data_IF_303045578218
#
_entry.id   IF_303045578218
#
_cell.length_a   1.000
_cell.length_b   1.000
_cell.length_c   1.000
_cell.angle_alpha   90.00
_cell.angle_beta   90.00
_cell.angle_gamma   90.00
#
_symmetry.space_group_name_H-M   'P 1'
#
loop_
_entity.id
_entity.type
_entity.pdbx_description
1 polymer ?
#
# COMPACT_ATOMS: atom_id res chain seq x y z
N UNK A 1 -6.52 18.85 -21.73
CA UNK A 1 -7.06 17.05 -20.91
C UNK A 1 -6.46 17.10 -19.73
N UNK A 2 -6.67 17.95 -18.62
CA UNK A 2 -6.26 17.67 -17.24
C UNK A 2 -7.61 17.68 -16.13
N UNK A 3 -7.92 16.08 -15.80
CA UNK A 3 -9.01 16.40 -14.83
C UNK A 3 -8.48 17.10 -13.72
N UNK A 4 -8.66 18.36 -13.45
CA UNK A 4 -8.26 19.16 -12.33
C UNK A 4 -9.64 19.17 -11.29
N UNK A 5 -9.32 17.80 -10.39
CA UNK A 5 -10.58 18.04 -9.72
C UNK A 5 -10.24 18.66 -8.19
N UNK A 6 -11.19 20.04 -8.26
CA UNK A 6 -11.00 20.76 -6.68
C UNK A 6 -12.45 20.33 -6.12
N UNK A 7 -12.59 19.46 -4.99
CA UNK A 7 -13.51 19.35 -4.33
C UNK A 7 -13.41 20.16 -3.47
N UNK A 8 -15.25 21.01 -3.75
CA UNK A 8 -15.89 21.77 -2.61
C UNK A 8 -16.81 20.70 -1.69
N UNK A 9 -16.70 21.61 -0.82
CA UNK A 9 -17.24 20.76 0.54
C UNK A 9 -18.77 20.65 0.82
N UNK A 10 -19.42 19.36 0.57
CA UNK A 10 -21.29 19.95 1.34
C UNK A 10 -21.41 18.90 2.60
N UNK A 11 -21.85 19.35 3.41
CA UNK A 11 -22.43 18.57 4.72
C UNK A 11 -23.23 17.02 4.32
N UNK A 12 -23.21 16.09 5.49
CA UNK A 12 -24.40 15.88 6.31
C UNK A 12 -24.03 14.58 7.31
N UNK A 13 -24.54 14.53 8.04
CA UNK A 13 -24.82 13.59 9.66
C UNK A 13 -24.30 12.62 9.65
N UNK A 14 -24.13 11.87 10.78
CA UNK A 14 -24.25 11.11 11.47
C UNK A 14 -24.97 9.77 10.97
N UNK A 15 -24.43 8.03 11.18
CA UNK A 15 -25.11 7.55 11.84
C UNK A 15 -23.70 6.30 12.95
N UNK A 16 -24.57 6.25 14.05
CA UNK A 16 -23.72 5.11 14.80
C UNK A 16 -24.01 3.80 14.69
N UNK A 17 -22.89 2.66 14.96
CA UNK A 17 -23.14 1.39 16.00
C UNK A 17 -21.86 1.42 16.68
N UNK A 18 -22.08 0.69 17.89
CA UNK A 18 -22.06 -0.69 18.15
C UNK A 18 -20.47 -1.00 18.51
N UNK A 19 -20.01 -1.28 19.84
CA UNK A 19 -18.68 -1.72 20.22
C UNK A 19 -19.40 -2.79 21.56
N UNK A 20 -19.09 -3.65 21.48
CA UNK A 20 -18.81 -4.83 22.46
C UNK A 20 -18.54 -5.75 22.84
N UNK A 21 -17.32 -5.59 23.52
CA UNK A 21 -16.47 -5.72 24.74
C UNK A 21 -15.81 -7.60 24.68
N UNK A 22 -14.41 -7.41 25.29
CA UNK A 22 -14.50 -8.07 26.25
C UNK A 22 -12.71 -8.63 25.92
N UNK A 23 -11.60 -8.46 26.74
CA UNK A 23 -11.76 -8.39 28.58
C UNK A 23 -10.18 -8.97 28.84
N UNK A 24 -9.81 -7.89 30.05
CA UNK A 24 -9.01 -7.85 30.73
C UNK A 24 -7.22 -9.12 30.63
N UNK A 25 -6.64 -8.24 30.98
CA UNK A 25 -5.02 -8.80 31.47
C UNK A 25 -5.21 -8.91 33.06
N UNK A 26 -4.74 -10.12 33.60
CA UNK A 26 -4.23 -10.33 34.75
C UNK A 26 -3.15 -11.60 34.78
N UNK A 27 -2.18 -10.76 35.08
CA UNK A 27 -1.11 -11.69 35.96
C UNK A 27 -1.30 -12.00 36.82
N UNK A 28 -1.28 -13.25 37.99
CA UNK A 28 -0.89 -13.39 39.22
C UNK A 28 0.49 -14.45 39.26
N UNK A 29 1.06 -14.42 40.59
CA UNK A 29 2.10 -14.76 41.42
C UNK A 29 1.60 -15.82 41.96
N UNK A 30 2.54 -17.02 42.34
CA UNK A 30 1.64 -18.20 43.07
C UNK A 30 2.81 -17.37 44.71
N UNK A 31 2.18 -18.10 45.63
CA UNK A 31 2.64 -17.99 46.67
C UNK A 31 3.34 -18.28 47.60
N UNK A 32 3.98 -19.07 47.41
CA UNK A 32 4.54 -20.33 48.17
C UNK A 32 6.59 -20.27 48.43
N UNK A 33 7.15 -19.28 47.46
CA UNK A 33 8.15 -18.89 47.70
C UNK A 33 9.63 -19.72 48.31
N UNK A 34 9.48 -21.31 46.82
CA UNK A 34 10.02 -21.63 46.68
C UNK A 34 10.62 -21.42 45.09
N UNK A 35 12.14 -21.37 44.97
CA UNK A 35 12.65 -21.05 43.34
C UNK A 35 12.91 -22.61 43.04
N UNK A 36 12.37 -22.62 42.07
CA UNK A 36 12.74 -23.86 41.45
C UNK A 36 13.52 -24.02 40.40
N UNK A 37 14.55 -24.34 40.51
CA UNK A 37 16.13 -24.23 39.53
C UNK A 37 15.68 -25.09 38.42
N UNK A 38 14.66 -25.12 37.43
CA UNK A 38 14.36 -25.50 35.83
C UNK A 38 15.12 -24.46 34.78
N UNK A 39 15.87 -23.53 35.38
CA UNK A 39 16.10 -22.54 34.21
C UNK A 39 16.79 -23.12 33.20
N UNK A 40 17.57 -24.32 32.44
CA UNK A 40 17.91 -24.43 32.10
C UNK A 40 16.96 -25.50 31.03
N UNK A 41 15.89 -25.92 30.77
CA UNK A 41 14.54 -26.48 30.19
C UNK A 41 13.73 -25.21 29.41
N UNK A 42 13.97 -24.00 29.79
CA UNK A 42 13.75 -22.77 29.11
C UNK A 42 14.38 -21.98 27.92
N UNK A 43 15.71 -22.62 28.47
CA UNK A 43 16.93 -22.24 27.30
C UNK A 43 16.46 -23.22 26.21
N UNK A 44 15.26 -23.95 25.75
CA UNK A 44 15.50 -24.22 24.48
C UNK A 44 16.04 -23.22 23.24
N UNK A 45 17.73 -23.87 23.20
CA UNK A 45 18.04 -23.15 22.16
C UNK A 45 17.30 -23.14 20.74
N UNK A 46 16.22 -22.08 20.23
CA UNK A 46 15.38 -21.77 19.66
C UNK A 46 16.51 -21.25 18.65
N UNK A 47 17.52 -22.20 17.70
CA UNK A 47 18.28 -21.46 16.65
C UNK A 47 17.32 -20.44 15.80
N UNK A 48 17.23 -19.52 15.77
CA UNK A 48 16.81 -18.26 15.41
C UNK A 48 16.44 -18.58 13.70
N UNK A 49 14.91 -19.26 13.77
CA UNK A 49 14.60 -19.94 12.43
C UNK A 49 14.65 -18.38 12.18
N UNK A 50 15.63 -18.44 10.57
CA UNK A 50 16.01 -17.12 9.80
C UNK A 50 14.77 -17.00 8.83
N UNK A 51 14.13 -16.42 9.19
CA UNK A 51 12.93 -15.33 8.14
C UNK A 51 13.75 -14.63 6.81
N UNK A 52 15.02 -14.95 7.26
CA UNK A 52 15.52 -13.83 5.88
C UNK A 52 15.60 -14.23 4.55
N UNK A 53 15.52 -14.97 4.23
CA UNK A 53 15.97 -15.67 3.00
C UNK A 53 14.86 -15.50 2.04
N UNK A 54 13.52 -15.09 2.48
CA UNK A 54 12.05 -14.67 2.05
C UNK A 54 12.06 -13.04 1.29
N UNK A 55 12.44 -12.34 2.83
CA UNK A 55 12.44 -10.96 2.49
C UNK A 55 13.57 -10.54 2.08
N UNK A 56 14.52 -11.30 1.69
CA UNK A 56 15.68 -10.64 0.76
C UNK A 56 15.92 -10.80 -0.71
N UNK A 57 15.16 -11.87 -1.06
CA UNK A 57 14.24 -12.49 -2.60
C UNK A 57 13.65 -11.26 -2.65
N UNK A 58 12.58 -10.50 -1.92
CA UNK A 58 11.45 -9.79 -2.09
C UNK A 58 11.94 -8.06 -2.62
N UNK A 59 12.58 -7.99 -1.83
CA UNK A 59 13.64 -6.66 -1.63
C UNK A 59 15.00 -6.59 -2.56
N UNK A 60 15.69 -7.74 -3.42
CA UNK A 60 16.17 -7.49 -4.32
C UNK A 60 14.71 -7.51 -6.02
N UNK A 61 13.76 -7.86 -6.25
CA UNK A 61 12.57 -8.13 -6.74
C UNK A 61 12.40 -6.50 -6.64
N UNK A 62 12.23 -6.02 -5.56
CA UNK A 62 11.11 -4.39 -5.37
C UNK A 62 12.50 -3.52 -5.77
N UNK A 63 14.17 -3.76 -5.79
CA UNK A 63 15.50 -2.97 -6.42
C UNK A 63 14.99 -3.05 -7.76
N UNK A 64 14.58 -4.40 -8.77
CA UNK A 64 14.21 -4.29 -10.18
C UNK A 64 13.06 -3.49 -10.22
N UNK A 65 12.30 -3.23 -8.98
CA UNK A 65 10.83 -2.22 -9.77
C UNK A 65 11.60 -1.37 -9.60
N UNK A 66 12.27 -0.72 -9.11
CA UNK A 66 12.69 0.69 -8.97
C UNK A 66 13.08 1.27 -10.40
N UNK A 67 14.17 0.18 -10.80
CA UNK A 67 14.80 0.52 -12.07
C UNK A 67 13.88 0.95 -13.26
N UNK A 68 12.47 0.37 -13.27
CA UNK A 68 11.14 1.09 -14.40
C UNK A 68 10.73 2.53 -13.85
N UNK A 69 11.00 3.32 -12.68
CA UNK A 69 10.86 4.02 -12.63
C UNK A 69 9.51 4.15 -12.98
N UNK A 70 8.60 3.13 -12.17
CA UNK A 70 6.69 3.76 -11.96
C UNK A 70 6.43 4.21 -10.94
N UNK A 71 7.00 4.59 -10.11
CA UNK A 71 6.98 5.33 -8.55
C UNK A 71 8.05 6.19 -8.50
N UNK A 72 7.82 7.72 -8.71
CA UNK A 72 9.03 8.34 -8.47
C UNK A 72 7.93 9.81 -7.55
N UNK A 73 9.16 10.45 -6.89
CA UNK A 73 8.92 11.43 -5.85
C UNK A 73 9.38 12.58 -6.41
N UNK A 74 8.48 13.72 -6.33
CA UNK A 74 8.94 14.94 -7.68
C UNK A 74 8.77 15.93 -6.78
N UNK A 75 9.26 16.01 -5.66
CA UNK A 75 8.99 17.32 -4.82
C UNK A 75 8.10 17.30 -4.00
N UNK A 76 8.00 18.87 -3.87
CA UNK A 76 6.25 19.37 -3.17
C UNK A 76 5.39 20.13 -4.24
N UNK A 77 4.09 19.83 -3.72
CA UNK A 77 3.52 20.89 -4.49
C UNK A 77 3.13 22.12 -4.22
N UNK A 78 2.27 23.43 -4.36
CA UNK A 78 2.13 24.65 -3.55
C UNK A 78 1.95 24.78 -2.15
N UNK A 79 1.78 24.32 -1.63
CA UNK A 79 0.94 23.70 -0.17
C UNK A 79 1.88 22.80 0.82
N UNK A 80 3.45 22.57 -0.35
CA UNK A 80 4.42 21.69 1.02
C UNK A 80 3.88 20.55 1.38
N UNK A 81 3.26 19.53 0.48
CA UNK A 81 2.60 18.29 0.31
C UNK A 81 3.29 17.52 -0.63
N UNK A 82 4.43 16.25 0.03
CA UNK A 82 5.21 15.35 -1.23
C UNK A 82 4.31 15.19 -2.13
N UNK A 83 4.64 15.44 -3.62
CA UNK A 83 4.35 14.89 -4.66
C UNK A 83 4.84 13.56 -5.20
N UNK A 84 3.59 12.13 -4.94
CA UNK A 84 4.11 11.26 -5.80
C UNK A 84 3.80 11.03 -6.89
N UNK A 85 4.47 10.54 -8.19
CA UNK A 85 3.75 10.03 -9.30
C UNK A 85 3.99 8.85 -9.64
N UNK A 86 2.53 7.85 -10.09
CA UNK A 86 2.68 6.19 -10.67
C UNK A 86 2.69 6.65 -12.64
N UNK A 87 3.63 6.46 -12.91
CA UNK A 87 3.82 6.37 -14.33
C UNK A 87 3.63 4.76 -14.89
N UNK A 88 2.20 4.95 -15.54
CA UNK A 88 1.67 3.72 -16.13
C UNK A 88 2.43 3.40 -17.16
N UNK A 89 2.81 4.16 -18.00
CA UNK A 89 3.54 3.95 -19.47
C UNK A 89 4.73 3.18 -18.87
N UNK A 90 5.20 3.11 -18.06
CA UNK A 90 6.43 2.72 -17.28
C UNK A 90 6.36 0.55 -17.02
N UNK A 91 5.30 0.49 -16.84
CA UNK A 91 4.68 -0.31 -16.76
C UNK A 91 5.35 -1.95 -17.87
N UNK A 92 6.38 -2.68 -17.66
CA UNK A 92 6.86 -3.45 -18.59
C UNK A 92 5.82 -4.55 -18.98
N UNK A 93 5.81 -4.72 -19.78
CA UNK A 93 5.01 -5.75 -21.00
C UNK A 93 5.01 -6.88 -20.64
N UNK A 94 3.62 -7.72 -20.76
CA UNK A 94 3.97 -9.44 -19.81
C UNK A 94 4.77 -10.70 -19.97
N UNK A 95 5.53 -10.15 -21.89
CA UNK A 95 6.61 -10.83 -21.87
C UNK A 95 7.94 -10.84 -21.35
N UNK A 96 7.99 -9.26 -21.26
CA UNK A 96 9.27 -8.67 -20.37
C UNK A 96 8.87 -9.43 -18.90
N UNK A 97 8.17 -9.25 -18.45
CA UNK A 97 7.23 -9.82 -16.94
C UNK A 97 7.92 -11.66 -16.99
N UNK A 98 7.59 -12.13 -17.93
CA UNK A 98 7.57 -13.86 -17.82
C UNK A 98 9.09 -13.96 -18.00
N UNK A 99 9.59 -13.79 -18.78
CA UNK A 99 11.40 -13.39 -18.87
C UNK A 99 12.22 -13.23 -18.12
N UNK A 100 11.76 -11.92 -17.46
CA UNK A 100 12.30 -11.68 -15.90
C UNK A 100 12.30 -12.92 -14.56
N UNK A 101 13.19 -12.01 -13.73
CA UNK A 101 13.09 -12.34 -12.20
C UNK A 101 11.50 -12.85 -11.63
N UNK A 102 10.73 -11.90 -11.79
CA UNK A 102 8.99 -12.26 -11.36
C UNK A 102 8.43 -13.44 -12.01
N UNK A 103 8.57 -14.25 -13.28
CA UNK A 103 8.36 -15.09 -13.91
C UNK A 103 6.74 -15.09 -14.11
N UNK A 104 5.83 -14.64 -13.56
CA UNK A 104 4.50 -14.27 -13.69
C UNK A 104 3.98 -12.73 -13.03
N UNK A 105 2.87 -12.45 -13.93
CA UNK A 105 2.77 -11.37 -14.08
C UNK A 105 1.78 -10.95 -12.55
N UNK A 106 1.17 -11.83 -11.81
CA UNK A 106 0.73 -12.37 -10.77
C UNK A 106 1.74 -11.69 -10.03
N UNK A 107 3.04 -12.24 -9.51
CA UNK A 107 4.20 -11.69 -8.44
C UNK A 107 4.69 -10.38 -8.75
N UNK A 108 4.83 -10.17 -10.21
CA UNK A 108 5.21 -8.98 -10.59
C UNK A 108 4.33 -7.69 -9.77
N UNK A 109 2.82 -7.90 -9.93
CA UNK A 109 1.74 -7.19 -9.65
C UNK A 109 1.92 -7.37 -7.26
N UNK A 110 2.43 -8.28 -6.84
CA UNK A 110 2.26 -8.63 -5.90
C UNK A 110 3.87 -7.54 -5.30
N UNK A 111 4.70 -7.45 -6.25
CA UNK A 111 6.18 -7.07 -5.71
C UNK A 111 6.25 -5.50 -5.90
N UNK A 112 5.24 -5.33 -7.03
CA UNK A 112 4.98 -4.04 -7.00
C UNK A 112 4.07 -3.15 -6.52
N UNK A 113 2.99 -3.83 -5.75
CA UNK A 113 2.39 -3.41 -4.36
C UNK A 113 3.04 -2.69 -3.36
N UNK A 114 4.20 -4.22 -2.65
CA UNK A 114 4.59 -3.86 -1.88
C UNK A 114 5.71 -2.82 -1.80
N UNK A 115 6.31 -2.45 -3.38
CA UNK A 115 7.18 -1.66 -3.53
C UNK A 115 6.37 0.04 -3.78
N UNK A 116 4.88 -0.36 -3.92
CA UNK A 116 4.33 0.81 -3.74
C UNK A 116 4.05 1.68 -2.18
N UNK A 117 3.56 0.30 -1.32
CA UNK A 117 3.57 0.93 -0.06
C UNK A 117 4.84 0.98 0.46
N UNK A 118 6.09 0.91 0.08
CA UNK A 118 7.21 0.94 0.82
C UNK A 118 7.79 2.54 0.53
N UNK A 119 7.58 2.89 -0.86
CA UNK A 119 7.79 3.84 -0.89
C UNK A 119 7.01 5.08 -0.91
N UNK A 120 5.82 4.79 -0.02
CA UNK A 120 4.74 5.67 0.49
C UNK A 120 4.88 5.47 2.09
N UNK A 121 5.11 4.77 2.47
CA UNK A 121 5.59 4.75 4.23
C UNK A 121 6.13 5.66 4.53
N UNK A 122 6.99 6.27 4.07
CA UNK A 122 8.23 7.77 4.75
C UNK A 122 7.33 8.79 4.75
N UNK A 123 6.39 8.84 3.65
CA UNK A 123 5.18 10.10 3.57
C UNK A 123 3.72 10.08 4.25
N UNK A 124 3.38 8.69 4.59
CA UNK A 124 2.12 8.27 5.07
C UNK A 124 1.51 8.96 6.15
N UNK A 125 2.39 9.84 6.74
CA UNK A 125 1.44 9.94 7.82
C UNK A 125 1.54 11.47 7.81
N UNK A 126 2.04 12.17 6.74
CA UNK A 126 2.18 13.93 6.24
C UNK A 126 1.07 13.62 4.82
N UNK A 127 0.69 14.76 5.22
CA UNK A 127 -0.17 15.12 3.76
C UNK A 127 0.65 15.19 2.29
N UNK A 128 -0.21 14.35 1.57
CA UNK A 128 0.61 14.03 0.22
C UNK A 128 0.02 14.18 -1.00
N UNK A 129 0.12 14.20 -2.03
CA UNK A 129 -0.42 13.96 -3.04
C UNK A 129 -0.04 13.20 -4.38
N UNK A 130 -1.05 12.29 -4.61
CA UNK A 130 -0.52 11.43 -5.61
C UNK A 130 -1.20 11.46 -7.21
N UNK A 131 -0.02 11.29 -8.24
CA UNK A 131 -0.59 11.91 -9.61
C UNK A 131 -0.41 10.50 -10.04
N UNK A 132 -1.43 10.09 -11.06
CA UNK A 132 -1.18 8.80 -11.77
C UNK A 132 -1.44 9.07 -13.16
N UNK A 133 -0.74 8.87 -13.94
CA UNK A 133 -0.34 9.29 -15.42
C UNK A 133 -0.93 7.65 -16.31
N UNK A 134 -2.23 7.86 -16.86
CA UNK A 134 -2.72 7.01 -17.02
C UNK A 134 -1.87 6.53 -18.29
N UNK A 135 -1.32 7.31 -19.45
CA UNK A 135 -1.18 7.08 -20.58
C UNK A 135 -0.16 5.83 -21.02
N UNK A 136 -0.23 5.09 -21.70
CA UNK A 136 0.82 4.32 -22.62
C UNK A 136 -0.17 3.16 -21.93
N UNK A 137 -0.78 2.56 -21.02
CA UNK A 137 -1.17 1.63 -20.62
C UNK A 137 -1.75 0.67 -21.37
N UNK A 138 -1.14 -0.57 -21.84
CA UNK A 138 -1.68 -1.58 -23.48
C UNK A 138 -2.96 -2.36 -22.65
N UNK A 139 -3.78 -2.58 -23.60
CA UNK A 139 -4.97 -3.24 -22.72
C UNK A 139 -4.52 -4.90 -21.92
N UNK A 140 -3.22 -5.36 -22.38
CA UNK A 140 -2.64 -6.51 -22.02
C UNK A 140 -1.99 -6.31 -20.57
N UNK A 141 -1.34 -5.18 -20.09
CA UNK A 141 -1.10 -4.77 -19.21
C UNK A 141 -1.78 -4.37 -17.79
N UNK A 142 -3.16 -4.07 -18.00
CA UNK A 142 -4.15 -3.48 -17.34
C UNK A 142 -4.31 -4.55 -15.96
N UNK A 143 -4.33 -4.08 -15.22
CA UNK A 143 -4.78 -4.32 -13.57
C UNK A 143 -6.59 -5.45 -14.08
N UNK A 144 -6.80 -6.06 -13.35
CA UNK A 144 -8.13 -6.84 -13.29
C UNK A 144 -8.83 -5.49 -12.43
N UNK A 145 -10.45 -5.39 -12.37
CA UNK A 145 -10.95 -5.24 -11.26
C UNK A 145 -10.95 -5.37 -10.11
N UNK A 146 -10.73 -7.05 -9.95
CA UNK A 146 -10.52 -7.58 -8.89
C UNK A 146 -9.00 -7.48 -7.94
N UNK A 147 -8.46 -7.43 -8.94
CA UNK A 147 -6.73 -7.23 -8.87
C UNK A 147 -6.96 -5.73 -8.02
N UNK A 148 -7.32 -5.00 -8.63
CA UNK A 148 -7.54 -3.60 -7.83
C UNK A 148 -8.76 -3.21 -6.75
N UNK A 149 -9.21 -4.17 -6.42
CA UNK A 149 -10.56 -3.96 -5.38
C UNK A 149 -9.58 -4.55 -4.31
N UNK A 150 -8.53 -6.11 -4.60
CA UNK A 150 -7.83 -6.59 -3.67
C UNK A 150 -6.54 -5.83 -3.36
N UNK A 151 -5.86 -5.30 -3.78
CA UNK A 151 -5.08 -3.82 -3.64
C UNK A 151 -5.99 -3.00 -2.50
N UNK A 152 -6.44 -1.70 -3.31
CA UNK A 152 -7.51 -1.45 -2.37
C UNK A 152 -7.78 -1.74 -0.99
N UNK A 153 -8.73 -2.97 -0.69
CA UNK A 153 -8.98 -3.60 0.62
C UNK A 153 -8.09 -3.73 1.56
N UNK A 154 -6.56 -4.34 1.08
CA UNK A 154 -5.39 -4.32 1.70
C UNK A 154 -4.35 -3.38 2.30
N UNK A 155 -4.92 -1.98 1.62
CA UNK A 155 -4.02 -0.47 1.80
C UNK A 155 -4.86 -0.02 3.13
N UNK A 156 -3.99 -0.26 4.38
CA UNK A 156 -4.04 0.35 5.67
C UNK A 156 -5.16 2.10 4.85
N UNK A 157 -5.31 2.47 6.39
CA UNK A 157 -6.21 3.81 6.43
C UNK A 157 -5.19 5.03 6.49
N UNK A 158 -3.96 4.78 7.01
CA UNK A 158 -2.70 5.31 7.24
C UNK A 158 -2.22 5.88 5.50
N UNK A 159 -2.94 5.35 4.77
CA UNK A 159 -2.34 5.60 3.34
C UNK A 159 -3.11 6.17 3.16
N UNK A 160 -4.30 6.11 2.92
CA UNK A 160 -5.84 6.47 2.50
C UNK A 160 -6.08 8.58 3.54
N UNK A 161 -6.19 8.05 4.69
CA UNK A 161 -6.26 9.26 5.74
C UNK A 161 -5.43 11.02 4.86
N UNK A 162 -4.49 10.75 4.40
CA UNK A 162 -3.64 11.74 4.21
C UNK A 162 -3.07 12.24 3.24
N UNK A 163 -3.77 11.21 1.81
CA UNK A 163 -4.03 11.22 0.67
C UNK A 163 -4.83 12.33 0.10
N UNK A 164 -4.13 13.99 -0.13
CA UNK A 164 -5.14 15.44 -0.09
C UNK A 164 -5.49 15.41 -1.64
N UNK A 165 -4.82 14.67 -2.66
CA UNK A 165 -5.27 15.08 -3.34
C UNK A 165 -4.33 13.31 -4.41
N UNK A 166 -5.82 12.72 -5.78
CA UNK A 166 -5.43 11.87 -6.75
C UNK A 166 -5.76 12.77 -8.29
N UNK A 167 -4.72 13.18 -8.42
CA UNK A 167 -4.61 13.61 -9.87
C UNK A 167 -4.62 12.84 -10.74
N UNK A 168 -5.88 12.15 -11.60
CA UNK A 168 -5.48 11.40 -13.28
C UNK A 168 -5.59 12.01 -14.01
N UNK A 169 -3.94 11.88 -14.89
CA UNK A 169 -3.67 12.60 -16.04
C UNK A 169 -4.30 11.79 -17.15
N UNK A 170 -4.96 11.71 -18.36
CA UNK A 170 -5.40 11.23 -19.31
C UNK A 170 -6.02 9.98 -18.72
N UNK A 171 -7.70 10.17 -18.09
CA UNK A 171 -8.15 9.29 -17.73
C UNK A 171 -8.82 8.46 -19.15
N UNK A 172 -8.81 7.02 -18.71
CA UNK A 172 -9.82 5.98 -20.25
C UNK A 172 -11.21 5.94 -19.46
N UNK A 173 -12.42 5.50 -20.11
CA UNK A 173 -13.60 5.22 -19.95
C UNK A 173 -13.45 4.34 -18.61
N UNK A 174 -12.41 3.56 -18.36
CA UNK A 174 -12.78 2.37 -17.60
C UNK A 174 -12.21 3.10 -15.91
N UNK A 175 -11.78 3.74 -16.44
CA UNK A 175 -10.90 4.25 -14.91
C UNK A 175 -12.02 5.77 -14.24
N UNK A 176 -12.71 5.87 -15.36
CA UNK A 176 -14.35 6.53 -15.31
C UNK A 176 -15.37 5.80 -14.33
N UNK A 177 -15.56 4.43 -14.42
CA UNK A 177 -16.00 3.76 -13.87
C UNK A 177 -15.77 3.13 -12.39
N UNK A 178 -14.38 3.14 -11.88
CA UNK A 178 -14.30 2.79 -11.13
C UNK A 178 -14.09 4.08 -9.62
N UNK A 179 -13.99 5.62 -10.19
CA UNK A 179 -13.72 7.13 -9.42
C UNK A 179 -14.43 6.48 -8.13
N UNK A 180 -16.03 6.09 -8.36
CA UNK A 180 -16.79 6.04 -7.29
C UNK A 180 -16.32 5.41 -6.24
N UNK A 181 -15.61 4.08 -6.38
CA UNK A 181 -15.47 3.65 -5.24
C UNK A 181 -14.22 4.01 -4.35
N UNK A 182 -13.21 4.56 -5.36
CA UNK A 182 -12.34 5.74 -4.84
C UNK A 182 -12.86 6.56 -4.16
N UNK A 183 -13.48 7.29 -4.36
CA UNK A 183 -14.18 8.91 -4.04
C UNK A 183 -14.10 8.71 -2.69
N UNK A 184 -15.02 7.70 -1.68
CA UNK A 184 -15.18 7.68 -0.75
C UNK A 184 -14.07 7.88 0.80
N UNK A 185 -13.34 7.72 0.66
CA UNK A 185 -11.57 7.59 1.19
C UNK A 185 -10.61 8.76 1.20
N UNK A 186 -11.06 9.89 -0.33
CA UNK A 186 -10.22 11.21 0.11
C UNK A 186 -10.92 11.73 0.57
N UNK A 187 -11.11 11.63 1.67
CA UNK A 187 -11.79 12.50 2.44
C UNK A 187 -11.24 13.77 2.85
N UNK A 188 -11.83 14.75 2.74
CA UNK A 188 -11.16 16.15 2.90
C UNK A 188 -11.73 15.99 4.36
N UNK A 189 -10.79 16.19 5.53
CA UNK A 189 -11.67 17.30 6.74
C UNK A 189 -11.05 18.56 6.65
#
# INVERSE_FOLDING_TARGET
NLLLLHLDPFDNETASNSNKNRGLIKGNITSDGIIDDDFESELGGHEPTYVHDTEDADYQLMTKISEYGIIECCGDDKFGRKTIVFSACRLPNQDVIRNSQFKTVAKFRECLFKYFLRAFDQYVDMDYVLIYFHYGLRSYNRPSYGWLMQCYLKIDRKYKKNLKALYLVHPTTWIKFFWPVIRPFISYV
#
